data_IF_089342725392
#
_entry.id   IF_089342725392
#
_cell.length_a   1.000
_cell.length_b   1.000
_cell.length_c   1.000
_cell.angle_alpha   90.00
_cell.angle_beta   90.00
_cell.angle_gamma   90.00
#
_symmetry.space_group_name_H-M   'P 1'
#
loop_
_entity.id
_entity.type
_entity.pdbx_description
1 polymer ?
#
# COMPACT_ATOMS: atom_id res chain seq x y z
N UNK A 1 -14.85 -13.17 8.13
CA UNK A 1 -14.17 -12.42 6.72
C UNK A 1 -13.59 -10.85 6.32
N UNK A 2 -12.77 -10.26 6.54
CA UNK A 2 -12.14 -9.17 5.70
C UNK A 2 -12.62 -8.99 4.53
N UNK A 3 -13.28 -7.63 4.34
CA UNK A 3 -13.90 -6.90 2.86
C UNK A 3 -12.34 -6.43 2.52
N UNK A 4 -11.77 -6.65 0.96
CA UNK A 4 -10.92 -5.54 0.24
C UNK A 4 -11.54 -4.01 0.71
N UNK A 5 -10.98 -2.94 1.07
CA UNK A 5 -11.76 -2.19 1.61
C UNK A 5 -11.26 -1.17 0.00
N UNK A 6 -12.14 0.05 0.48
CA UNK A 6 -11.41 1.05 -0.84
C UNK A 6 -10.79 1.92 0.02
N UNK A 7 -9.48 2.06 -0.61
CA UNK A 7 -8.15 2.93 0.26
C UNK A 7 -7.87 4.10 -0.64
N UNK A 8 -7.85 5.60 -0.04
CA UNK A 8 -7.02 6.16 -1.53
C UNK A 8 -5.80 5.94 -0.53
N UNK A 9 -5.05 6.18 -1.74
CA UNK A 9 -3.59 5.80 -2.38
C UNK A 9 -2.60 6.19 -0.92
N UNK A 10 -2.86 7.81 -0.16
CA UNK A 10 -2.41 8.13 0.83
C UNK A 10 -2.51 7.03 2.35
N UNK A 11 -3.63 6.96 2.06
CA UNK A 11 -3.82 5.47 3.03
C UNK A 11 -3.17 4.40 3.58
N UNK A 12 -2.91 3.84 1.96
CA UNK A 12 -2.14 2.68 2.30
C UNK A 12 -0.93 2.89 1.92
N UNK A 13 -0.53 4.25 1.82
CA UNK A 13 1.06 4.23 2.05
C UNK A 13 1.27 4.50 3.70
N UNK A 14 0.42 4.85 4.09
CA UNK A 14 0.47 5.14 5.88
C UNK A 14 0.18 4.20 6.34
N UNK A 15 -0.45 3.08 5.74
CA UNK A 15 -0.40 1.47 6.63
C UNK A 15 0.50 0.62 6.30
N UNK A 16 1.14 1.20 4.78
CA UNK A 16 2.54 0.16 4.44
C UNK A 16 3.69 0.47 5.42
N UNK A 17 3.81 1.80 6.13
CA UNK A 17 4.81 2.93 6.99
C UNK A 17 4.45 2.09 8.24
N UNK A 18 3.43 1.62 8.35
CA UNK A 18 3.13 1.15 9.76
C UNK A 18 3.66 -0.58 9.88
N UNK A 19 3.61 -1.06 8.95
CA UNK A 19 3.89 -2.47 8.63
C UNK A 19 5.77 -2.23 8.62
N UNK A 20 6.19 -1.10 8.66
CA UNK A 20 8.32 -0.97 8.42
C UNK A 20 8.34 -0.83 6.97
N UNK A 21 7.30 -0.37 6.05
CA UNK A 21 7.61 0.43 4.90
C UNK A 21 8.16 1.91 5.41
N UNK A 22 9.37 2.15 4.09
CA UNK A 22 10.02 3.45 4.13
C UNK A 22 9.25 3.84 2.74
N UNK A 23 9.13 5.57 2.94
CA UNK A 23 9.27 5.76 1.02
C UNK A 23 10.44 6.12 0.75
N UNK A 24 10.83 5.71 -0.38
CA UNK A 24 12.14 5.30 -0.94
C UNK A 24 12.16 7.07 -1.88
N UNK A 25 11.11 7.18 -2.67
CA UNK A 25 11.13 8.39 -3.20
C UNK A 25 9.80 8.75 -3.87
N UNK A 26 9.25 9.93 -4.06
CA UNK A 26 8.49 10.06 -5.24
C UNK A 26 8.28 10.68 -6.60
N UNK A 27 7.68 10.05 -7.53
CA UNK A 27 7.59 10.46 -8.89
C UNK A 27 6.02 10.55 -9.68
N UNK A 28 6.02 12.07 -9.86
CA UNK A 28 4.47 12.12 -9.81
C UNK A 28 3.53 12.02 -8.78
N UNK A 29 2.64 11.00 -9.19
CA UNK A 29 1.38 10.50 -8.54
C UNK A 29 2.20 9.63 -7.41
N UNK A 30 3.03 8.66 -7.99
CA UNK A 30 3.71 6.88 -7.97
C UNK A 30 4.66 7.02 -6.12
N UNK A 31 4.31 6.82 -5.60
CA UNK A 31 5.33 6.49 -4.20
C UNK A 31 6.04 5.16 -4.15
N UNK A 32 7.18 4.83 -4.12
CA UNK A 32 8.01 3.72 -4.22
C UNK A 32 8.76 3.62 -2.56
N UNK A 33 8.06 2.45 -2.33
CA UNK A 33 8.37 1.76 -0.88
C UNK A 33 8.71 0.92 -0.74
N UNK A 34 9.82 0.46 -0.07
CA UNK A 34 10.59 -0.19 0.18
C UNK A 34 10.86 -1.05 1.87
N UNK A 35 10.85 -2.23 2.36
CA UNK A 35 11.08 -2.72 3.64
C UNK A 35 12.48 -3.29 3.79
N UNK A 36 13.26 -3.52 4.88
CA UNK A 36 14.39 -3.64 4.89
C UNK A 36 14.84 -4.80 5.21
N UNK A 37 13.53 -6.20 4.68
CA UNK A 37 13.63 -7.11 4.42
C UNK A 37 13.67 -7.85 2.85
N UNK A 38 13.47 -6.67 2.09
CA UNK A 38 14.01 -6.67 0.45
C UNK A 38 12.81 -6.42 0.01
N UNK A 39 11.44 -6.22 0.39
CA UNK A 39 9.93 -6.63 -0.21
C UNK A 39 9.82 -4.79 -1.02
N UNK A 40 9.42 -4.77 -1.90
CA UNK A 40 9.17 -3.24 -2.36
C UNK A 40 7.73 -3.21 -3.55
N UNK A 41 7.03 -1.83 -3.32
CA UNK A 41 5.86 -1.85 -3.88
C UNK A 41 5.72 -0.69 -4.50
N UNK A 42 5.22 0.08 -5.26
CA UNK A 42 4.83 1.30 -5.76
C UNK A 42 3.17 1.36 -5.56
N UNK A 43 3.09 2.60 -4.78
CA UNK A 43 1.28 3.10 -4.53
C UNK A 43 1.08 4.66 -5.42
N UNK A 44 0.42 4.66 -5.91
CA UNK A 44 -0.05 5.79 -6.96
C UNK A 44 -0.93 6.66 -5.84
N UNK A 45 -0.48 7.26 -5.49
CA UNK A 45 -0.97 8.23 -3.84
C UNK A 45 -1.46 9.62 -4.53
N UNK A 46 -2.69 9.50 -6.13
CA UNK A 46 -3.05 10.10 -6.50
C UNK A 46 -4.13 11.02 -5.68
N UNK A 47 -4.27 12.52 -5.53
CA UNK A 47 -5.37 12.97 -4.51
C UNK A 47 -6.34 12.85 -5.43
N UNK A 48 -7.51 12.51 -3.93
CA UNK A 48 -8.54 11.93 -4.36
C UNK A 48 -9.25 10.68 -4.99
N UNK A 49 -8.35 9.68 -5.54
CA UNK A 49 -8.71 8.71 -6.66
C UNK A 49 -8.50 7.28 -5.45
N UNK A 50 -9.60 6.54 -4.93
CA UNK A 50 -9.18 5.14 -4.53
C UNK A 50 -8.71 4.42 -5.64
N UNK A 51 -7.96 3.03 -4.86
CA UNK A 51 -7.08 2.21 -5.29
C UNK A 51 -7.98 1.03 -5.57
N UNK A 52 -8.18 1.05 -6.96
CA UNK A 52 -8.78 -0.37 -7.45
C UNK A 52 -8.53 -1.88 -6.84
N UNK A 53 -9.29 -2.59 -6.50
CA UNK A 53 -9.33 -4.18 -6.15
C UNK A 53 -8.15 -4.85 -6.60
N UNK A 54 -8.02 -4.53 -7.81
CA UNK A 54 -6.90 -5.31 -8.63
C UNK A 54 -5.52 -4.93 -8.48
N UNK A 55 -5.65 -3.79 -8.56
CA UNK A 55 -4.22 -3.03 -7.61
C UNK A 55 -4.19 -3.20 -6.54
N UNK A 56 -5.08 -3.08 -5.36
CA UNK A 56 -4.43 -3.62 -4.31
C UNK A 56 -4.00 -4.52 -3.80
N UNK A 57 -4.69 -5.81 -4.90
CA UNK A 57 -4.14 -7.32 -4.59
C UNK A 57 -2.79 -7.59 -4.97
N UNK A 58 -2.31 -6.53 -6.07
CA UNK A 58 -1.22 -6.82 -6.55
C UNK A 58 -0.08 -6.18 -5.37
N UNK A 59 -0.49 -5.23 -5.14
CA UNK A 59 0.43 -4.43 -3.79
C UNK A 59 0.29 -5.34 -2.53
N UNK A 60 -0.56 -5.93 -2.56
CA UNK A 60 -0.73 -6.48 -1.16
C UNK A 60 0.45 -8.24 -1.83
N UNK A 61 0.46 -8.36 -2.64
CA UNK A 61 0.88 -9.49 -3.05
C UNK A 61 2.44 -8.96 -3.21
N UNK A 62 2.92 -7.91 -3.87
CA UNK A 62 4.57 -6.85 -3.64
C UNK A 62 4.73 -6.90 -1.90
N UNK A 63 3.85 -6.68 -1.17
CA UNK A 63 4.45 -6.60 0.27
C UNK A 63 3.76 -7.77 0.95
N UNK A 64 3.64 -9.13 0.73
CA UNK A 64 3.43 -9.97 0.98
C UNK A 64 2.87 -9.64 2.47
N UNK A 65 1.45 -9.03 2.20
CA UNK A 65 0.51 -8.93 3.43
C UNK A 65 -1.27 -9.68 2.96
N UNK A 66 -1.55 -10.16 3.77
CA UNK A 66 -2.99 -10.52 3.80
C UNK A 66 -3.90 -8.99 3.83
N UNK A 67 -5.12 -9.56 3.42
CA UNK A 67 -6.56 -8.43 3.58
C UNK A 67 -6.56 -8.04 5.03
N UNK A 68 -6.60 -9.21 5.99
CA UNK A 68 -6.42 -9.13 7.24
C UNK A 68 -5.61 -7.97 8.34
N UNK A 69 -4.44 -8.08 7.48
CA UNK A 69 -3.08 -7.79 8.27
C UNK A 69 -3.29 -6.25 7.98
N UNK A 70 -3.85 -6.04 6.49
CA UNK A 70 -3.39 -4.93 5.57
C UNK A 70 -4.66 -3.73 6.60
N UNK A 71 -6.19 -4.67 6.92
CA UNK A 71 -6.74 -4.60 8.01
C UNK A 71 -6.44 -3.52 9.43
N UNK A 72 -5.87 -4.14 9.77
CA UNK A 72 -5.04 -4.44 10.71
C UNK A 72 -4.20 -2.84 11.12
N UNK A 73 -3.74 -2.79 9.76
CA UNK A 73 -2.65 -1.26 10.07
C UNK A 73 -3.53 -0.16 9.55
N UNK A 74 -4.29 -0.31 9.26
CA UNK A 74 -5.74 0.64 9.03
C UNK A 74 -6.13 1.96 10.62
#
# INVERSE_FOLDING_TARGET
>A
MTRLQRLKGKELVRALKRAGFAVDRSRGSHVFLSHPDGRTTTVPAHSGETIGPGLLRAILRDVELSVDELADLL
#
